data_IF_549359570986
#
_entry.id   IF_549359570986
#
_cell.length_a   1.000
_cell.length_b   1.000
_cell.length_c   1.000
_cell.angle_alpha   90.00
_cell.angle_beta   90.00
_cell.angle_gamma   90.00
#
_symmetry.space_group_name_H-M   'P 1'
#
loop_
_entity.id
_entity.type
_entity.pdbx_description
1 polymer ?
#
# COMPACT_ATOMS: atom_id res chain seq x y z
N UNK A 1 3.09 7.36 26.38
CA UNK A 1 4.17 8.16 25.53
C UNK A 1 3.84 7.37 24.01
N UNK A 2 3.17 7.27 23.43
CA UNK A 2 3.48 6.96 22.09
C UNK A 2 5.09 7.02 21.51
N UNK A 3 5.58 5.72 21.07
CA UNK A 3 6.35 5.87 21.07
C UNK A 3 6.78 5.78 19.25
N UNK A 4 6.62 7.35 18.77
CA UNK A 4 6.74 7.92 17.63
C UNK A 4 7.96 7.14 16.83
N UNK A 5 9.17 7.18 17.54
CA UNK A 5 10.55 6.03 17.11
C UNK A 5 10.50 5.12 16.29
N UNK A 6 9.25 4.18 16.83
CA UNK A 6 9.40 2.76 16.39
C UNK A 6 8.43 2.91 14.99
N UNK A 7 7.64 3.42 15.33
CA UNK A 7 6.64 4.19 13.63
C UNK A 7 7.78 4.31 12.49
N UNK A 8 8.75 5.57 13.29
CA UNK A 8 9.34 5.60 12.53
C UNK A 8 11.07 4.84 11.72
N UNK A 9 11.53 4.23 12.65
CA UNK A 9 12.32 2.79 12.10
C UNK A 9 11.10 1.89 10.83
N UNK A 10 9.76 1.28 10.95
CA UNK A 10 9.01 0.85 10.31
C UNK A 10 9.41 1.40 9.04
N UNK A 11 8.95 2.19 8.87
CA UNK A 11 9.15 4.23 7.39
C UNK A 11 10.75 3.52 6.58
N UNK A 12 11.83 3.91 7.34
CA UNK A 12 13.04 3.75 7.03
C UNK A 12 13.46 2.63 5.98
N UNK A 13 12.67 1.30 6.79
CA UNK A 13 13.36 0.20 5.87
C UNK A 13 12.31 -0.50 4.73
N UNK A 14 10.83 0.08 5.36
CA UNK A 14 10.22 -0.19 3.94
C UNK A 14 10.59 0.99 2.84
N UNK A 15 11.01 1.93 3.04
CA UNK A 15 12.07 2.89 1.83
C UNK A 15 13.16 2.46 1.10
N UNK A 16 13.67 1.09 1.85
CA UNK A 16 14.70 0.79 1.51
C UNK A 16 14.40 -0.60 0.57
N UNK A 17 13.42 -1.09 1.11
CA UNK A 17 13.16 -2.23 -0.26
C UNK A 17 11.98 -2.08 -1.67
N UNK A 18 11.71 -0.83 -1.05
CA UNK A 18 11.31 0.20 -2.66
C UNK A 18 11.96 0.62 -3.22
N UNK A 19 13.39 0.97 -2.73
CA UNK A 19 14.49 1.57 -3.19
C UNK A 19 15.13 0.20 -4.38
N UNK A 20 15.21 -0.80 -3.62
CA UNK A 20 15.58 -2.16 -4.04
C UNK A 20 14.37 -3.12 -5.23
N UNK A 21 13.22 -2.36 -4.93
CA UNK A 21 12.45 -3.19 -5.94
C UNK A 21 11.76 -1.86 -6.83
N UNK A 22 12.92 -1.82 -7.69
CA UNK A 22 12.73 -1.20 -9.03
C UNK A 22 12.16 -1.57 -9.50
N UNK A 23 10.87 -1.23 -9.71
CA UNK A 23 9.80 -1.57 -10.72
C UNK A 23 9.76 -0.59 -11.42
N UNK A 24 9.66 -0.72 -13.04
CA UNK A 24 10.16 0.18 -13.87
C UNK A 24 9.04 0.67 -14.24
N UNK A 25 8.87 1.82 -15.06
CA UNK A 25 7.84 2.61 -15.38
C UNK A 25 6.91 2.84 -14.05
N UNK A 26 7.45 3.34 -12.93
CA UNK A 26 6.55 3.84 -11.88
C UNK A 26 6.58 5.39 -12.08
N UNK A 27 5.40 6.19 -11.51
CA UNK A 27 5.45 7.48 -11.52
C UNK A 27 5.88 8.31 -10.45
N UNK A 28 7.62 8.12 -10.41
CA UNK A 28 8.04 8.87 -9.34
C UNK A 28 7.43 10.26 -8.97
N UNK A 29 7.66 11.47 -9.65
CA UNK A 29 7.27 12.45 -9.41
C UNK A 29 6.00 12.44 -9.03
N UNK A 30 5.04 11.71 -9.03
CA UNK A 30 3.21 11.74 -8.66
C UNK A 30 3.48 11.24 -6.99
N UNK A 31 4.53 10.75 -6.52
CA UNK A 31 4.62 10.53 -4.99
C UNK A 31 4.92 11.83 -4.29
N UNK A 32 5.62 12.52 -4.84
CA UNK A 32 6.54 13.73 -3.93
C UNK A 32 7.19 13.09 -3.03
N UNK A 33 7.62 11.85 -3.33
CA UNK A 33 8.63 11.05 -2.05
C UNK A 33 8.09 10.26 -1.26
N UNK A 34 6.60 9.91 -1.29
CA UNK A 34 6.16 8.83 -0.43
C UNK A 34 6.04 7.85 -0.99
N UNK A 35 7.04 6.94 -0.48
CA UNK A 35 7.78 5.57 -0.93
C UNK A 35 6.45 4.84 -0.50
N UNK A 36 5.59 4.49 0.29
CA UNK A 36 4.28 3.91 1.00
C UNK A 36 2.99 3.98 -0.30
N UNK A 37 3.18 5.41 -1.06
CA UNK A 37 1.97 5.55 -1.96
C UNK A 37 2.25 4.63 -3.12
N UNK A 38 3.82 4.90 -3.01
CA UNK A 38 4.52 4.72 -4.41
C UNK A 38 4.56 2.92 -4.50
N UNK A 39 4.73 2.58 -3.24
CA UNK A 39 4.61 0.77 -2.65
C UNK A 39 3.44 0.34 -3.58
N UNK A 40 2.24 0.43 -2.71
CA UNK A 40 0.68 0.61 -2.88
C UNK A 40 0.47 0.34 -4.56
N UNK A 41 0.90 1.91 -5.10
CA UNK A 41 0.79 1.13 -6.70
C UNK A 41 2.15 0.52 -7.71
N UNK A 42 2.75 0.27 -7.04
CA UNK A 42 3.36 -0.55 -7.60
C UNK A 42 2.61 -2.03 -6.73
N UNK A 43 1.89 -2.27 -6.36
CA UNK A 43 1.09 -4.02 -5.92
C UNK A 43 -0.38 -3.80 -6.79
N UNK A 44 -0.80 -3.10 -7.12
CA UNK A 44 -1.78 -2.76 -8.59
C UNK A 44 -0.64 -3.71 -9.77
N UNK A 45 0.24 -2.79 -9.84
CA UNK A 45 1.01 -2.96 -11.02
C UNK A 45 1.21 -4.65 -11.17
N UNK A 46 1.86 -5.32 -9.90
CA UNK A 46 2.30 -6.42 -9.53
C UNK A 46 1.13 -7.41 -9.97
N UNK A 47 -0.17 -7.12 -9.64
CA UNK A 47 -0.98 -8.30 -9.38
C UNK A 47 -1.97 -8.16 -10.46
N UNK A 48 -1.93 -6.70 -11.55
CA UNK A 48 -2.81 -6.96 -12.61
C UNK A 48 -1.95 -7.32 -13.71
N UNK A 49 -0.67 -7.28 -13.89
CA UNK A 49 0.53 -7.19 -15.12
C UNK A 49 -0.07 -6.38 -16.38
N UNK A 50 0.04 -7.06 -17.33
CA UNK A 50 -0.68 -6.83 -18.45
C UNK A 50 -2.31 -5.41 -18.23
N UNK A 51 -3.07 -6.50 -17.36
CA UNK A 51 -4.28 -5.31 -16.88
C UNK A 51 -4.27 -4.23 -17.01
N UNK A 52 -2.95 -3.95 -15.94
CA UNK A 52 -2.69 -2.93 -15.44
C UNK A 52 -2.25 -1.28 -16.31
N UNK A 53 -1.92 -1.72 -17.71
CA UNK A 53 -1.95 -0.37 -18.48
C UNK A 53 -3.01 0.33 -19.35
N UNK A 54 -3.67 -0.85 -19.29
CA UNK A 54 -5.46 -0.38 -19.90
C UNK A 54 -5.71 0.34 -18.86
N UNK A 55 -6.30 0.03 -17.29
CA UNK A 55 -6.07 0.89 -16.48
C UNK A 55 -5.52 2.09 -15.58
N UNK A 56 -4.43 2.21 -16.15
CA UNK A 56 -3.46 3.13 -15.55
C UNK A 56 -3.80 4.36 -16.84
N UNK A 57 -4.24 3.63 -18.19
CA UNK A 57 -4.32 4.66 -18.94
C UNK A 57 -6.02 5.36 -19.14
N UNK A 58 -6.55 4.67 -18.34
CA UNK A 58 -8.03 5.08 -17.97
C UNK A 58 -7.95 5.74 -16.80
N UNK A 59 -7.55 5.51 -16.00
CA UNK A 59 -7.81 5.92 -14.22
C UNK A 59 -6.20 5.94 -13.85
N UNK A 60 -5.32 6.44 -14.23
CA UNK A 60 -4.11 6.91 -13.57
C UNK A 60 -3.86 7.84 -12.42
N UNK A 61 -4.51 8.67 -12.59
CA UNK A 61 -4.83 9.98 -11.33
C UNK A 61 -5.59 8.97 -10.27
N UNK A 62 -6.84 8.04 -10.43
CA UNK A 62 -7.33 8.05 -9.80
C UNK A 62 -6.59 6.65 -8.62
N UNK A 63 -5.87 5.75 -9.96
CA UNK A 63 -4.64 5.02 -9.18
C UNK A 63 -3.70 5.46 -8.32
N UNK A 64 -3.40 6.30 -8.33
CA UNK A 64 -2.39 7.47 -7.94
C UNK A 64 -2.80 7.87 -6.56
N UNK A 65 -3.89 8.41 -6.70
CA UNK A 65 -5.04 9.21 -5.11
C UNK A 65 -4.94 7.77 -4.43
N UNK A 66 -5.72 6.53 -5.11
CA UNK A 66 -6.29 5.92 -4.12
C UNK A 66 -4.54 4.46 -3.47
N UNK A 67 -3.59 5.10 -4.06
CA UNK A 67 -2.14 4.58 -3.37
C UNK A 67 -1.85 5.21 -1.80
N UNK A 68 -2.33 6.94 -2.53
CA UNK A 68 -2.32 7.41 -1.30
C UNK A 68 -3.35 7.15 -0.21
N UNK A 69 -4.38 6.84 -0.40
CA UNK A 69 -5.73 6.45 0.57
C UNK A 69 -5.49 5.21 1.36
N UNK A 70 -4.32 3.97 0.20
CA UNK A 70 -4.21 2.65 1.01
C UNK A 70 -2.91 3.22 2.10
N UNK A 71 -2.14 4.05 2.06
CA UNK A 71 -1.11 4.64 3.10
C UNK A 71 -2.20 5.53 4.17
N UNK A 72 -2.72 5.70 3.90
CA UNK A 72 -3.94 6.97 4.94
C UNK A 72 -4.01 5.68 5.57
N UNK A 73 -5.20 4.47 5.45
CA UNK A 73 -5.60 3.61 6.00
C UNK A 73 -4.35 2.65 6.62
N UNK A 74 -3.86 2.61 6.10
CA UNK A 74 -2.48 1.52 6.68
C UNK A 74 -2.00 2.14 8.31
N UNK A 75 -1.44 3.58 7.87
CA UNK A 75 -1.33 4.09 9.22
C UNK A 75 -2.22 4.48 9.88
N UNK A 76 -3.49 4.72 10.01
CA UNK A 76 -4.32 5.11 10.60
C UNK A 76 -4.87 3.35 11.57
N UNK A 77 -4.56 2.54 10.49
CA UNK A 77 -4.91 0.85 11.61
C UNK A 77 -3.79 1.03 12.48
N UNK A 78 -2.34 1.23 11.97
CA UNK A 78 -1.14 0.93 12.57
C UNK A 78 -1.74 2.21 14.30
N UNK A 79 -2.06 2.97 14.14
CA UNK A 79 -1.84 4.07 15.32
C UNK A 79 -3.16 3.22 16.01
N UNK A 80 -4.10 2.96 15.90
CA UNK A 80 -5.16 2.47 16.57
C UNK A 80 -4.55 1.13 17.04
N UNK A 81 -4.58 0.11 16.28
CA UNK A 81 -4.32 -0.70 16.82
C UNK A 81 -2.37 -1.37 16.92
N UNK A 82 -1.70 -0.05 17.65
CA UNK A 82 -0.17 -0.56 17.60
C UNK A 82 0.24 -1.51 18.63
N UNK A 83 -0.39 -1.97 19.62
CA UNK A 83 -0.07 -3.77 20.32
C UNK A 83 -0.83 -4.52 20.01
N UNK A 84 -1.58 -4.50 18.48
CA UNK A 84 -2.55 -5.46 18.21
C UNK A 84 -2.21 -5.95 16.39
N UNK A 85 -0.73 -6.37 16.14
CA UNK A 85 -0.88 -6.82 14.95
C UNK A 85 -1.93 -7.72 13.97
N UNK A 86 -2.33 -8.70 14.56
CA UNK A 86 -3.76 -9.01 13.91
C UNK A 86 -4.93 -7.82 13.38
N UNK A 87 -5.22 -7.06 14.49
CA UNK A 87 -5.78 -6.04 14.68
C UNK A 87 -6.02 -5.05 13.29
N UNK A 88 -4.47 -4.82 13.12
CA UNK A 88 -4.08 -3.81 11.91
C UNK A 88 -4.18 -4.43 10.72
N UNK A 89 -3.73 -5.57 10.53
CA UNK A 89 -4.52 -6.48 9.10
C UNK A 89 -5.45 -6.20 9.22
N UNK A 90 -6.90 -6.90 10.13
CA UNK A 90 -7.98 -6.81 10.17
C UNK A 90 -8.69 -5.51 10.07
N UNK A 91 -8.16 -4.19 10.17
CA UNK A 91 -9.04 -3.56 9.69
C UNK A 91 -8.35 -2.81 8.69
N UNK A 92 -7.01 -2.73 7.95
CA UNK A 92 -6.64 -2.60 7.01
C UNK A 92 -7.78 -3.22 5.68
N UNK A 93 -7.61 -4.18 6.06
CA UNK A 93 -8.68 -5.63 5.30
C UNK A 93 -9.87 -4.85 5.05
N UNK A 94 -10.50 -4.24 6.32
CA UNK A 94 -12.16 -4.07 6.53
C UNK A 94 -12.01 -2.58 5.66
N UNK A 95 -11.45 -1.53 5.66
CA UNK A 95 -11.59 -0.44 5.12
C UNK A 95 -10.92 -0.58 4.07
N UNK A 96 -10.07 -1.21 2.76
CA UNK A 96 -9.62 -1.58 1.50
C UNK A 96 -10.23 -2.51 0.68
N UNK A 97 -10.84 -3.66 1.27
CA UNK A 97 -11.34 -4.62 0.21
C UNK A 97 -12.61 -3.92 -0.44
N UNK A 98 -13.69 -2.24 0.01
CA UNK A 98 -14.84 -1.93 -0.59
C UNK A 98 -14.04 -1.04 -1.99
N UNK A 99 -12.92 -0.90 -1.64
CA UNK A 99 -12.72 0.25 -2.30
C UNK A 99 -12.18 -0.12 -3.35
N UNK A 100 -10.85 -1.35 -3.11
CA UNK A 100 -10.14 -2.43 -4.02
C UNK A 100 -11.11 -2.82 -5.00
N UNK A 101 -12.33 -3.10 -4.61
CA UNK A 101 -13.43 -3.97 -5.11
C UNK A 101 -13.91 -3.35 -6.40
N UNK A 102 -14.27 -2.14 -5.93
CA UNK A 102 -14.63 -0.77 -6.67
C UNK A 102 -14.10 -0.18 -7.84
N UNK A 103 -12.47 -0.65 -7.99
CA UNK A 103 -11.31 -0.47 -8.51
C UNK A 103 -10.99 -1.22 -10.06
N UNK A 104 -11.03 -2.79 -8.95
CA UNK A 104 -10.55 -3.49 -10.01
C UNK A 104 -11.17 -4.84 -9.94
N UNK A 105 -12.06 -5.21 -9.36
CA UNK A 105 -12.81 -6.31 -8.92
C UNK A 105 -12.36 -7.42 -7.99
N UNK A 106 -13.36 -8.38 -7.55
CA UNK A 106 -13.29 -8.71 -5.91
C UNK A 106 -12.01 -9.60 -6.06
N UNK A 107 -11.67 -10.70 -6.98
CA UNK A 107 -10.54 -11.10 -7.44
C UNK A 107 -8.94 -10.77 -7.49
N UNK A 108 -9.17 -9.59 -7.69
CA UNK A 108 -7.77 -8.51 -7.80
C UNK A 108 -7.95 -7.79 -6.78
N UNK A 109 -8.85 -7.33 -6.22
CA UNK A 109 -8.65 -6.99 -4.78
C UNK A 109 -8.49 -7.35 -3.72
N UNK A 110 -8.55 -8.67 -3.48
CA UNK A 110 -8.11 -9.44 -2.91
C UNK A 110 -6.80 -9.64 -3.03
N UNK A 111 -6.44 -10.06 -4.17
CA UNK A 111 -4.93 -9.96 -4.30
C UNK A 111 -4.18 -8.56 -4.15
N UNK A 112 -4.12 -7.59 -4.40
CA UNK A 112 -4.03 -6.37 -3.82
C UNK A 112 -3.70 -6.27 -2.46
N UNK A 113 -4.94 -6.36 -1.78
CA UNK A 113 -4.89 -6.28 -0.35
C UNK A 113 -4.30 -7.35 0.07
N UNK A 114 -3.81 -8.59 -0.39
CA UNK A 114 -2.56 -9.38 0.19
C UNK A 114 -1.34 -9.04 0.09
N UNK A 115 -0.90 -8.37 -0.96
CA UNK A 115 0.22 -7.76 -0.91
C UNK A 115 0.48 -6.00 -0.23
N UNK A 116 -0.86 -5.36 -0.07
CA UNK A 116 -0.52 -4.16 1.11
C UNK A 116 -0.36 -4.84 2.10
N UNK A 117 -0.82 -6.49 2.61
CA UNK A 117 -0.67 -6.79 3.87
C UNK A 117 0.32 -7.28 4.07
N UNK A 118 0.87 -7.75 3.25
CA UNK A 118 2.37 -8.16 2.81
C UNK A 118 3.43 -7.20 3.10
N UNK A 119 3.30 -5.93 2.33
CA UNK A 119 4.20 -4.77 2.59
C UNK A 119 4.21 -4.13 3.71
N UNK A 120 2.69 -4.50 4.72
CA UNK A 120 2.78 -3.91 6.17
C UNK A 120 3.34 -5.02 7.41
N UNK A 121 3.61 -6.25 6.69
CA UNK A 121 4.14 -7.39 7.18
C UNK A 121 5.88 -7.57 7.95
N UNK A 122 6.17 -6.59 6.36
CA UNK A 122 7.62 -6.25 6.79
C UNK A 122 7.89 -5.30 7.40
N UNK A 123 6.98 -4.38 7.08
CA UNK A 123 7.27 -3.11 8.18
C UNK A 123 7.06 -3.12 9.58
N UNK A 124 5.92 -4.33 9.74
CA UNK A 124 5.67 -4.65 11.06
C UNK A 124 6.60 -5.61 11.75
N UNK A 125 7.28 -6.74 11.35
CA UNK A 125 8.14 -7.78 11.98
C UNK A 125 9.58 -6.95 12.12
N UNK A 126 10.15 -5.97 12.00
CA UNK A 126 11.84 -5.34 12.38
C UNK A 126 11.68 -4.57 13.39
#
# INVERSE_FOLDING_TARGET
>A
MFDYKAQFRMFSDLEKMVEERDVPDLPVSAFDGNKHAQAYYGAFKLVLGKEFYALETEKGDQLIEEAFEIDRVVNRAVAENSLNPVGIEQDVRKNLLPRLFSLVGLDKAKAVLDEVVQILRIGVVK
#
